data_IF_822930546593
#
_entry.id   IF_822930546593
#
_cell.length_a   1.000
_cell.length_b   1.000
_cell.length_c   1.000
_cell.angle_alpha   90.00
_cell.angle_beta   90.00
_cell.angle_gamma   90.00
#
_symmetry.space_group_name_H-M   'P 1'
#
loop_
_entity.id
_entity.type
_entity.pdbx_description
1 polymer ?
#
# COMPACT_ATOMS: atom_id res chain seq x y z
N UNK A 1 20.44 -8.55 -8.96
CA UNK A 1 19.40 -8.26 -8.50
C UNK A 1 19.70 -7.91 -6.83
N UNK A 2 19.38 -6.50 -6.60
CA UNK A 2 19.24 -5.67 -5.07
C UNK A 2 17.56 -5.75 -4.79
N UNK A 3 17.56 -6.75 -3.73
CA UNK A 3 16.22 -6.53 -3.32
C UNK A 3 15.82 -5.38 -2.12
N UNK A 4 14.94 -4.89 -2.13
CA UNK A 4 14.60 -3.43 -1.13
C UNK A 4 13.34 -4.18 -0.51
N UNK A 5 12.85 -3.22 0.67
CA UNK A 5 11.98 -3.58 1.53
C UNK A 5 10.77 -2.24 0.98
N UNK A 6 9.72 -2.09 1.22
CA UNK A 6 9.31 -0.77 0.70
C UNK A 6 8.11 -0.52 1.86
N UNK A 7 7.82 0.63 2.75
CA UNK A 7 7.22 1.68 2.83
C UNK A 7 6.28 3.14 2.61
N UNK A 8 4.86 2.56 1.98
CA UNK A 8 4.56 3.94 1.62
C UNK A 8 2.96 4.04 2.47
N UNK A 9 3.36 5.91 3.39
CA UNK A 9 2.08 6.09 4.08
C UNK A 9 1.27 7.27 3.14
N UNK A 10 0.24 6.89 3.09
CA UNK A 10 -0.69 7.59 2.00
C UNK A 10 -0.21 8.16 0.64
N UNK A 11 -0.21 9.35 0.12
CA UNK A 11 0.40 9.38 -1.28
C UNK A 11 2.08 8.64 -1.63
N UNK A 12 2.48 8.01 -0.42
CA UNK A 12 4.05 7.58 -0.86
C UNK A 12 3.30 6.41 -1.37
N UNK A 13 1.96 5.65 -0.93
CA UNK A 13 1.81 4.01 -1.51
C UNK A 13 1.74 4.19 -3.04
N UNK A 14 0.53 5.49 -3.32
CA UNK A 14 0.82 5.26 -5.21
C UNK A 14 1.96 5.94 -5.46
N UNK A 15 3.13 6.60 -5.06
CA UNK A 15 4.26 6.80 -5.78
C UNK A 15 5.01 5.27 -5.90
N UNK A 16 5.04 4.68 -4.97
CA UNK A 16 5.62 3.19 -4.60
C UNK A 16 4.70 2.21 -5.62
N UNK A 17 3.51 2.58 -6.07
CA UNK A 17 2.54 1.45 -7.05
C UNK A 17 3.21 2.10 -8.19
N UNK A 18 3.25 3.43 -8.47
CA UNK A 18 3.77 3.64 -9.95
C UNK A 18 5.23 3.59 -10.15
N UNK A 19 6.06 3.57 -9.59
CA UNK A 19 7.52 3.30 -9.77
C UNK A 19 7.57 1.82 -9.64
N UNK A 20 6.70 0.81 -9.53
CA UNK A 20 6.87 -0.72 -9.44
C UNK A 20 6.17 -0.70 -10.83
N UNK A 21 4.78 -0.10 -11.34
CA UNK A 21 4.57 -0.74 -12.70
C UNK A 21 5.61 0.55 -13.93
N UNK A 22 6.28 1.02 -13.63
CA UNK A 22 6.74 2.11 -14.60
C UNK A 22 8.54 0.73 -15.11
N UNK A 23 8.57 -0.40 -14.43
CA UNK A 23 9.52 -0.74 -14.87
C UNK A 23 10.56 -0.37 -14.54
N UNK A 24 11.17 0.80 -14.36
CA UNK A 24 12.25 1.56 -13.83
C UNK A 24 12.53 0.62 -12.97
N UNK A 25 12.28 0.41 -11.75
CA UNK A 25 13.32 -0.59 -10.91
C UNK A 25 14.07 -1.92 -11.54
N UNK A 26 13.11 -2.32 -12.48
CA UNK A 26 13.88 -3.34 -13.05
C UNK A 26 14.58 -2.83 -13.89
N UNK A 27 14.74 -1.95 -14.81
CA UNK A 27 16.34 -1.37 -15.84
C UNK A 27 17.23 -0.98 -14.73
N UNK A 28 17.49 -0.99 -13.50
CA UNK A 28 18.13 -0.61 -12.59
C UNK A 28 18.76 -1.67 -12.05
N UNK A 29 18.34 -2.84 -12.54
CA UNK A 29 18.23 -4.08 -11.25
C UNK A 29 18.20 -4.03 -10.31
N UNK A 30 16.86 -3.39 -9.88
CA UNK A 30 16.34 -3.14 -8.57
C UNK A 30 14.80 -4.39 -8.24
N UNK A 31 14.82 -4.98 -7.16
CA UNK A 31 13.54 -5.28 -6.83
C UNK A 31 12.99 -4.64 -5.83
N UNK A 32 11.47 -5.30 -5.54
CA UNK A 32 10.81 -5.03 -4.32
C UNK A 32 9.77 -6.02 -3.85
N UNK A 33 10.38 -7.00 -2.60
CA UNK A 33 9.98 -8.05 -2.42
C UNK A 33 8.44 -7.95 -1.58
N UNK A 34 8.67 -7.30 -0.77
CA UNK A 34 7.70 -6.72 0.13
C UNK A 34 7.50 -5.54 0.38
N UNK A 35 6.36 -4.60 0.39
CA UNK A 35 5.44 -3.22 0.01
C UNK A 35 4.88 -3.31 0.87
N UNK A 36 4.64 -2.43 2.11
CA UNK A 36 3.77 -1.94 2.88
C UNK A 36 3.02 -1.08 2.55
N UNK A 37 1.78 -0.65 2.51
CA UNK A 37 0.97 0.51 1.60
C UNK A 37 -0.06 0.65 3.34
N UNK A 38 0.10 2.02 3.52
CA UNK A 38 -0.51 2.49 4.82
C UNK A 38 -1.36 3.71 4.59
N UNK A 39 -2.59 3.49 4.51
CA UNK A 39 -3.55 4.20 4.38
C UNK A 39 -3.52 5.61 2.84
N UNK A 40 -3.07 4.77 1.66
CA UNK A 40 -3.28 5.28 0.01
C UNK A 40 -4.19 5.51 -0.39
N UNK A 41 -4.73 6.99 -0.78
CA UNK A 41 -5.81 7.11 -1.52
C UNK A 41 -5.86 6.54 -3.00
N UNK A 42 -6.08 5.01 -3.32
CA UNK A 42 -5.84 4.78 -4.73
C UNK A 42 -7.33 4.98 -5.61
N UNK A 43 -8.20 5.66 -4.83
CA UNK A 43 -9.35 6.37 -5.72
C UNK A 43 -9.19 7.68 -5.37
N UNK A 44 -8.14 8.29 -4.98
CA UNK A 44 -8.66 9.76 -5.54
C UNK A 44 -8.49 10.74 -6.73
N UNK A 45 -8.11 9.83 -7.48
CA UNK A 45 -7.99 10.34 -8.75
C UNK A 45 -8.58 9.18 -9.89
N UNK A 46 -9.79 9.60 -10.41
CA UNK A 46 -10.33 8.09 -11.57
C UNK A 46 -8.99 7.93 -12.48
N UNK A 47 -8.36 9.20 -13.05
CA UNK A 47 -7.56 8.78 -14.46
C UNK A 47 -6.05 7.94 -13.48
N UNK A 48 -5.77 8.48 -12.37
CA UNK A 48 -4.82 7.79 -11.55
C UNK A 48 -5.16 6.11 -11.43
N UNK A 49 -6.47 6.29 -11.04
CA UNK A 49 -6.55 4.56 -10.56
C UNK A 49 -6.68 3.93 -12.26
N UNK A 50 -7.27 4.46 -12.91
CA UNK A 50 -7.38 3.46 -14.49
C UNK A 50 -6.16 3.39 -14.78
N UNK A 51 -4.78 4.37 -14.73
CA UNK A 51 -4.06 4.16 -15.13
C UNK A 51 -2.86 2.78 -14.13
N UNK A 52 -3.24 2.92 -12.87
CA UNK A 52 -2.80 1.62 -11.85
C UNK A 52 -3.42 0.39 -12.60
N UNK A 53 -4.67 -0.19 -12.78
CA UNK A 53 -5.69 -0.77 -13.71
C UNK A 53 -4.82 -1.20 -14.52
N UNK A 54 -4.61 -0.29 -16.02
CA UNK A 54 -4.17 -0.57 -17.28
C UNK A 54 -2.78 -1.28 -17.23
N UNK A 55 -1.82 -0.57 -16.06
CA UNK A 55 0.10 -0.89 -16.00
C UNK A 55 -0.40 -2.17 -14.78
N UNK A 56 -1.45 -2.22 -14.03
CA UNK A 56 -1.07 -3.63 -13.01
C UNK A 56 0.06 -4.95 -13.39
N UNK A 57 -0.24 -5.41 -14.59
CA UNK A 57 0.12 -7.03 -15.61
C UNK A 57 1.76 -6.61 -15.00
N UNK A 58 2.38 -5.08 -15.23
CA UNK A 58 3.36 -4.77 -14.78
C UNK A 58 4.05 -5.29 -13.60
N UNK A 59 3.50 -5.26 -12.56
CA UNK A 59 3.72 -5.24 -11.10
C UNK A 59 4.15 -7.53 -10.77
N UNK A 60 5.55 -7.52 -10.27
CA UNK A 60 5.99 -9.13 -10.23
C UNK A 60 5.54 -9.51 -9.44
N UNK A 61 5.01 -10.64 -9.39
CA UNK A 61 4.60 -11.81 -8.82
C UNK A 61 5.32 -12.21 -7.45
N UNK A 62 6.44 -11.80 -7.26
CA UNK A 62 7.21 -12.05 -6.29
C UNK A 62 7.15 -11.15 -5.00
N UNK A 63 6.27 -9.80 -6.00
CA UNK A 63 6.27 -8.45 -4.46
C UNK A 63 4.93 -9.56 -3.50
N UNK A 64 5.21 -9.67 -2.57
CA UNK A 64 4.26 -9.96 -1.12
C UNK A 64 4.01 -7.79 -0.63
N UNK A 65 2.14 -7.90 -0.67
CA UNK A 65 1.85 -6.71 -0.10
C UNK A 65 0.65 -7.02 0.95
N UNK A 66 1.46 -5.92 1.83
CA UNK A 66 0.65 -6.02 3.35
C UNK A 66 0.00 -4.05 2.74
N UNK A 67 -1.10 -4.20 2.96
CA UNK A 67 -2.12 -2.58 3.11
C UNK A 67 -2.86 -2.17 4.59
N UNK A 68 -2.22 -1.58 4.84
CA UNK A 68 -3.19 -1.14 6.68
C UNK A 68 -4.07 -0.21 6.04
N UNK A 69 -5.40 -0.21 6.11
CA UNK A 69 -6.30 1.00 6.12
C UNK A 69 -7.10 1.29 7.43
N UNK A 70 -7.72 2.51 7.84
CA UNK A 70 -8.07 3.07 9.25
C UNK A 70 -9.40 3.31 8.96
N UNK A 71 -9.50 3.01 10.17
CA UNK A 71 -11.70 3.05 10.02
C UNK A 71 -11.67 4.07 11.45
N UNK A 72 -10.84 5.46 11.70
CA UNK A 72 -11.38 6.43 12.74
C UNK A 72 -12.80 6.94 12.79
N UNK A 73 -13.27 7.10 11.63
CA UNK A 73 -14.57 8.45 11.72
C UNK A 73 -15.33 7.51 10.96
N UNK A 74 -16.24 6.59 11.10
CA UNK A 74 -16.84 5.41 10.14
C UNK A 74 -16.29 4.90 9.25
N UNK A 75 -16.34 4.79 8.12
CA UNK A 75 -16.00 4.26 6.91
C UNK A 75 -14.76 5.32 6.41
N UNK A 76 -13.68 5.86 7.11
CA UNK A 76 -12.83 6.67 6.66
C UNK A 76 -11.84 6.33 7.96
N UNK A 77 -10.52 7.02 7.70
CA UNK A 77 -9.51 7.14 8.89
C UNK A 77 -9.33 8.62 8.97
N UNK A 78 -10.44 9.33 8.52
CA UNK A 78 -10.36 10.96 8.78
C UNK A 78 -10.16 11.76 7.67
N UNK A 79 -9.31 11.38 6.94
CA UNK A 79 -8.90 11.53 5.44
C UNK A 79 -8.70 11.52 4.48
N UNK A 80 -8.90 9.85 4.31
CA UNK A 80 -8.94 8.98 3.39
C UNK A 80 -10.42 7.75 3.59
N UNK A 81 -10.72 7.81 2.73
CA UNK A 81 -11.78 6.51 2.48
C UNK A 81 -11.73 5.66 2.44
N UNK A 82 -12.15 4.83 3.77
CA UNK A 82 -11.99 3.28 3.63
C UNK A 82 -11.91 2.56 2.00
N UNK A 83 -13.30 2.72 1.03
CA UNK A 83 -13.18 2.57 -0.16
C UNK A 83 -11.52 2.72 -1.00
N UNK A 84 -11.35 3.66 -0.93
CA UNK A 84 -10.08 4.51 -1.79
C UNK A 84 -8.72 3.59 -1.30
N UNK A 85 -9.10 3.40 0.18
CA UNK A 85 -7.69 2.45 0.81
C UNK A 85 -7.68 1.08 0.36
N UNK A 86 -8.68 0.51 0.41
CA UNK A 86 -8.83 -1.12 0.06
C UNK A 86 -8.95 -1.02 -1.15
N UNK A 87 -8.89 0.20 -2.33
CA UNK A 87 -9.08 -0.14 -3.62
C UNK A 87 -7.75 -0.67 -4.52
N UNK A 88 -6.63 -0.49 -3.38
CA UNK A 88 -5.45 -1.60 -3.77
C UNK A 88 -5.63 -2.61 -3.78
N UNK A 89 -6.49 -3.80 -3.18
CA UNK A 89 -7.12 -5.51 -3.63
C UNK A 89 -6.94 -5.27 -4.85
N UNK A 90 -7.73 -4.38 -5.83
CA UNK A 90 -7.96 -5.41 -7.04
C UNK A 90 -6.74 -4.15 -7.93
N UNK A 91 -5.81 -3.78 -7.53
CA UNK A 91 -4.59 -3.72 -8.12
C UNK A 91 -3.39 -4.47 -8.15
N UNK A 92 -3.55 -4.98 -6.61
CA UNK A 92 -2.52 -5.80 -6.40
C UNK A 92 -3.24 -7.53 -6.20
N UNK A 93 -4.37 -7.68 -7.36
CA UNK A 93 -5.21 -9.07 -6.86
C UNK A 93 -4.15 -10.42 -7.22
N UNK A 94 -3.14 -9.94 -8.28
CA UNK A 94 -2.15 -11.42 -8.52
C UNK A 94 -1.09 -11.80 -7.74
N UNK A 95 -0.70 -10.53 -6.86
CA UNK A 95 0.35 -10.68 -5.43
C UNK A 95 -0.22 -11.25 -4.60
N UNK A 96 1.07 -11.63 -3.68
CA UNK A 96 0.77 -12.04 -2.05
C UNK A 96 0.02 -10.96 -1.21
N UNK A 97 -1.31 -10.75 -1.13
CA UNK A 97 -1.62 -9.64 -0.76
C UNK A 97 -2.63 -9.78 0.78
N UNK A 98 -2.60 -9.04 1.47
CA UNK A 98 -2.75 -8.97 3.29
C UNK A 98 -3.45 -7.83 3.42
N UNK A 99 -4.82 -7.38 3.67
CA UNK A 99 -5.45 -6.32 4.16
C UNK A 99 -5.58 -6.52 5.80
N UNK A 100 -4.98 -5.06 6.21
CA UNK A 100 -5.37 -4.89 7.80
C UNK A 100 -5.84 -3.40 8.28
N UNK A 101 -7.29 -4.20 8.69
CA UNK A 101 -8.16 -2.75 8.77
C UNK A 101 -8.26 -2.28 10.03
N UNK A 102 -7.42 -1.13 10.64
CA UNK A 102 -7.35 -1.00 11.91
C UNK A 102 -7.93 0.10 12.49
N UNK A 103 -8.72 0.66 13.57
CA UNK A 103 -9.90 0.55 13.67
C UNK A 103 -9.92 1.31 15.11
N UNK A 104 -10.91 2.85 15.26
CA UNK A 104 -10.37 3.50 16.41
C UNK A 104 -9.16 4.67 16.25
N UNK A 105 -9.48 5.62 17.87
CA UNK A 105 -8.70 6.73 17.92
C UNK A 105 -7.45 6.67 16.81
N UNK A 106 -6.48 5.63 17.19
CA UNK A 106 -5.10 5.55 16.81
C UNK A 106 -4.99 5.33 15.54
N UNK A 107 -5.83 4.58 14.77
CA UNK A 107 -6.29 4.55 13.19
C UNK A 107 -6.76 6.08 12.42
N UNK A 108 -6.61 6.93 12.94
CA UNK A 108 -6.51 8.24 12.26
C UNK A 108 -5.54 8.26 11.48
N UNK A 109 -5.92 8.94 10.17
CA UNK A 109 -4.69 8.75 8.91
C UNK A 109 -3.25 9.39 9.21
N UNK A 110 -3.29 10.34 10.15
CA UNK A 110 -1.51 10.94 10.82
C UNK A 110 -1.54 9.67 11.72
N UNK A 111 -1.91 9.42 12.80
CA UNK A 111 -1.77 8.57 13.72
C UNK A 111 -1.52 7.26 13.07
N UNK A 112 -1.57 6.44 12.30
CA UNK A 112 -1.59 4.62 11.32
C UNK A 112 -0.36 4.41 11.59
N UNK A 113 0.63 5.58 11.04
CA UNK A 113 2.29 4.83 10.96
C UNK A 113 2.43 4.70 12.22
N UNK A 114 2.22 5.26 13.19
CA UNK A 114 2.82 5.22 14.30
C UNK A 114 1.61 4.49 15.86
N UNK A 115 0.52 3.73 15.16
CA UNK A 115 -0.28 2.75 15.78
C UNK A 115 0.24 1.64 16.23
N UNK A 116 0.12 1.26 17.28
CA UNK A 116 1.10 -0.32 17.91
C UNK A 116 1.22 -1.23 17.43
N UNK A 117 -0.33 -1.68 16.72
CA UNK A 117 -0.98 -2.73 16.22
C UNK A 117 0.04 -2.92 14.79
N UNK A 118 -0.16 -1.94 14.36
CA UNK A 118 0.34 -1.44 12.41
C UNK A 118 2.13 -1.75 12.99
N UNK A 119 2.83 -0.81 13.72
CA UNK A 119 4.28 -1.05 14.15
C UNK A 119 4.43 -2.74 14.51
N UNK A 120 4.06 -3.24 15.37
CA UNK A 120 3.94 -4.71 15.61
C UNK A 120 3.80 -5.89 13.94
N UNK A 121 2.65 -5.51 13.32
CA UNK A 121 2.42 -6.70 12.15
C UNK A 121 3.87 -6.23 10.70
N UNK A 122 3.75 -4.72 10.88
CA UNK A 122 4.74 -4.75 9.83
C UNK A 122 6.17 -4.93 10.27
N UNK A 123 6.82 -5.26 11.62
CA UNK A 123 8.29 -5.09 12.01
C UNK A 123 7.88 -7.39 11.80
N UNK A 124 7.07 -7.58 12.15
CA UNK A 124 6.90 -8.79 11.47
C UNK A 124 6.76 -9.35 10.15
N UNK A 125 5.89 -8.55 9.56
CA UNK A 125 6.15 -8.64 7.87
C UNK A 125 7.57 -8.37 6.97
N UNK A 126 7.95 -7.48 7.84
CA UNK A 126 9.26 -6.82 7.00
C UNK A 126 11.01 -7.55 8.13
N UNK A 127 10.69 -8.42 9.26
CA UNK A 127 11.40 -9.85 10.03
C UNK A 127 12.41 -8.30 10.09
N UNK A 128 11.84 -7.60 11.06
CA UNK A 128 12.81 -6.71 12.09
C UNK A 128 12.71 -7.00 13.16
#
# INVERSE_FOLDING_TARGET
>A
FTDFKAVGHSNGGLVLTGLLESGFLEKKKLTVSKLVIIGSPYQFNQEMYDDFQTWKHRLGKEVEVLNFVGSFAGKSDGIVPLSSAQAAQSIFEKQAYTEVNLKGRKAHHSALPTNPDLVKQLSLFLNL
#
